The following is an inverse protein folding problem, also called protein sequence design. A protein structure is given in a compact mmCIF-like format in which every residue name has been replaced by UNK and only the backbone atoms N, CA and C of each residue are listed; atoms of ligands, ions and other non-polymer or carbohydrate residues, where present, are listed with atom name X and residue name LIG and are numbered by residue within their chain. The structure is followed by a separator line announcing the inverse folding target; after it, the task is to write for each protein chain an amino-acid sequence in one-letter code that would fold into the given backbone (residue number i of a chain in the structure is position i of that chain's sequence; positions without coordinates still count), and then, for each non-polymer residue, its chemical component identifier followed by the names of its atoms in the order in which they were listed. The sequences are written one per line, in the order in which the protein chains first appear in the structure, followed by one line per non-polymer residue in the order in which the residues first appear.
data_IF_787754995927
#
_entry.id   IF_787754995927
#
_cell.length_a   1.000
_cell.length_b   1.000
_cell.length_c   1.000
_cell.angle_alpha   90.00
_cell.angle_beta   90.00
_cell.angle_gamma   90.00
#
_symmetry.space_group_name_H-M   'P 1'
#
loop_
_entity.id
_entity.type
_entity.pdbx_description
1 polymer ?
#
# COMPACT_ATOMS: atom_id res chain seq x y z
N UNK A 1 -37.04 -7.34 -17.71
CA UNK A 1 -36.03 -6.74 -18.05
C UNK A 1 -35.11 -7.70 -19.22
N UNK A 2 -34.08 -6.60 -19.46
CA UNK A 2 -33.24 -7.05 -20.56
C UNK A 2 -31.88 -7.92 -19.61
N UNK A 3 -31.46 -9.22 -19.38
CA UNK A 3 -30.72 -10.21 -18.86
C UNK A 3 -29.47 -9.13 -19.41
N UNK A 4 -28.43 -9.07 -18.11
CA UNK A 4 -27.28 -8.33 -18.60
C UNK A 4 -26.03 -9.05 -18.63
N UNK A 5 -25.18 -8.72 -19.70
CA UNK A 5 -24.14 -9.52 -20.12
C UNK A 5 -22.77 -9.69 -18.69
N UNK A 6 -23.23 -8.55 -17.69
CA UNK A 6 -22.15 -8.72 -16.98
C UNK A 6 -22.65 -7.55 -16.11
N UNK A 7 -22.74 -7.65 -14.82
CA UNK A 7 -23.24 -6.77 -12.98
C UNK A 7 -21.60 -6.98 -12.29
N UNK A 8 -21.29 -5.16 -11.72
CA UNK A 8 -20.24 -5.39 -11.03
C UNK A 8 -20.83 -4.87 -9.83
N UNK A 9 -20.56 -5.13 -8.52
CA UNK A 9 -20.82 -5.00 -7.64
C UNK A 9 -19.66 -4.40 -7.08
N UNK A 10 -19.81 -2.96 -6.64
CA UNK A 10 -18.65 -2.15 -6.34
C UNK A 10 -17.81 -1.62 -7.67
N UNK A 11 -17.90 0.23 -6.92
CA UNK A 11 -17.16 1.30 -7.90
C UNK A 11 -16.21 1.63 -7.26
N UNK A 12 -14.99 0.45 -6.65
CA UNK A 12 -13.56 0.86 -6.53
C UNK A 12 -12.90 0.81 -7.80
N UNK A 13 -11.16 0.55 -7.24
CA UNK A 13 -10.24 0.82 -8.70
C UNK A 13 -10.46 -0.87 -9.02
N UNK A 14 -11.05 -1.90 -8.65
CA UNK A 14 -10.96 -3.00 -9.26
C UNK A 14 -12.40 -3.21 -10.72
N UNK A 15 -13.73 -2.76 -10.10
CA UNK A 15 -14.94 -2.71 -10.36
C UNK A 15 -14.99 -1.55 -11.41
N UNK A 16 -14.32 -0.55 -11.26
CA UNK A 16 -13.89 0.60 -11.84
C UNK A 16 -13.40 0.34 -13.71
N UNK A 17 -12.41 -0.82 -13.42
CA UNK A 17 -11.36 -1.06 -14.60
C UNK A 17 -12.10 -2.24 -15.19
N UNK A 18 -13.29 -3.03 -14.76
CA UNK A 18 -14.12 -3.80 -15.51
C UNK A 18 -14.93 -3.29 -15.97
N UNK A 19 -15.41 -1.93 -15.67
CA UNK A 19 -16.88 -1.46 -15.76
C UNK A 19 -16.63 -1.11 -17.06
N UNK A 20 -15.40 -0.08 -16.92
CA UNK A 20 -14.59 0.52 -18.17
C UNK A 20 -14.55 0.07 -19.63
N UNK A 21 -13.68 -0.74 -18.90
CA UNK A 21 -13.47 -2.22 -20.12
C UNK A 21 -14.37 -2.60 -21.01
N UNK A 22 -15.23 -3.44 -20.00
CA UNK A 22 -16.54 -4.40 -20.33
C UNK A 22 -17.42 -3.37 -21.63
N UNK A 23 -17.69 -2.15 -20.77
CA UNK A 23 -18.94 -1.14 -21.46
C UNK A 23 -18.83 -0.66 -22.80
N UNK A 24 -17.16 0.33 -23.07
CA UNK A 24 -16.55 -0.16 -23.99
C UNK A 24 -16.35 -0.73 -25.11
N UNK A 25 -16.40 -2.05 -24.52
CA UNK A 25 -16.59 -3.07 -26.09
C UNK A 25 -18.27 -3.75 -26.48
N UNK A 26 -19.23 -2.49 -25.23
CA UNK A 26 -20.48 -3.14 -26.26
C UNK A 26 -21.00 -3.99 -25.25
N UNK A 27 -20.72 -4.74 -24.50
CA UNK A 27 -21.87 -5.50 -23.45
C UNK A 27 -22.31 -4.70 -22.70
N UNK A 28 -23.48 -5.33 -22.82
CA UNK A 28 -24.24 -4.76 -21.52
C UNK A 28 -24.22 -4.63 -20.04
N UNK A 29 -23.41 -3.58 -19.43
CA UNK A 29 -22.88 -3.99 -18.11
C UNK A 29 -24.15 -2.92 -17.07
N UNK A 30 -23.93 -3.31 -16.24
CA UNK A 30 -24.43 -2.91 -14.90
C UNK A 30 -23.26 -2.22 -13.72
N UNK A 31 -23.24 -1.04 -13.35
CA UNK A 31 -22.61 -1.07 -11.83
C UNK A 31 -23.14 -0.49 -10.93
N UNK A 32 -23.10 -1.60 -9.56
CA UNK A 32 -24.15 -1.02 -8.32
C UNK A 32 -22.58 -0.71 -7.73
N UNK A 33 -22.99 0.50 -6.89
CA UNK A 33 -21.98 0.65 -5.72
C UNK A 33 -22.96 1.29 -4.31
N UNK A 34 -22.67 1.10 -3.73
CA UNK A 34 -23.42 1.26 -2.62
C UNK A 34 -23.10 2.68 -1.74
N UNK A 35 -22.06 3.21 -2.17
CA UNK A 35 -21.82 4.73 -1.65
C UNK A 35 -22.15 5.59 -2.65
N UNK A 36 -22.25 7.40 -1.95
CA UNK A 36 -22.81 7.70 -2.77
C UNK A 36 -22.21 8.63 -3.98
N UNK A 37 -20.76 8.10 -4.38
CA UNK A 37 -19.91 8.33 -5.22
C UNK A 37 -19.08 7.14 -5.81
N UNK A 38 -18.64 7.30 -6.74
CA UNK A 38 -17.35 5.83 -7.06
C UNK A 38 -15.95 6.19 -6.84
N UNK A 39 -15.01 5.55 -7.23
CA UNK A 39 -13.93 5.53 -6.42
C UNK A 39 -13.39 4.90 -5.43
N UNK A 40 -14.62 4.17 -4.62
CA UNK A 40 -13.87 3.92 -3.68
C UNK A 40 -13.15 3.89 -2.28
N UNK A 41 -12.35 3.38 -1.73
CA UNK A 41 -11.90 3.32 -0.92
C UNK A 41 -10.46 4.28 -0.83
N UNK A 42 -9.83 4.01 -2.19
CA UNK A 42 -8.50 4.15 -2.35
C UNK A 42 -8.46 6.04 -2.58
N UNK A 43 -9.77 6.40 -3.64
CA UNK A 43 -10.01 7.60 -3.73
C UNK A 43 -10.16 8.61 -2.68
N UNK A 44 -11.47 8.02 -2.20
CA UNK A 44 -11.74 9.11 -0.89
C UNK A 44 -11.00 8.67 0.55
N UNK A 45 -11.09 7.58 0.73
CA UNK A 45 -9.96 6.76 2.72
C UNK A 45 -8.87 6.49 2.46
N UNK A 46 -7.91 5.99 0.97
CA UNK A 46 -7.12 5.40 1.44
C UNK A 46 -5.85 6.40 0.64
N UNK A 47 -5.24 5.76 -0.66
CA UNK A 47 -4.13 6.29 -1.37
C UNK A 47 -4.28 7.50 -1.47
N UNK A 48 -5.22 8.34 -1.63
CA UNK A 48 -5.31 9.69 -2.67
C UNK A 48 -5.23 11.18 -1.25
N UNK A 49 -6.06 10.65 -0.26
CA UNK A 49 -6.26 11.32 0.68
C UNK A 49 -5.08 11.44 1.22
N UNK A 50 -4.74 10.46 1.64
CA UNK A 50 -3.43 9.66 2.38
C UNK A 50 -1.79 10.54 2.36
N UNK A 51 -1.76 10.64 0.91
CA UNK A 51 0.07 10.98 -0.11
C UNK A 51 -0.69 11.98 0.06
N UNK A 52 -1.82 12.83 -0.32
CA UNK A 52 -1.51 14.43 -0.01
C UNK A 52 -1.49 14.88 0.91
N UNK A 53 -1.75 14.52 1.99
CA UNK A 53 -1.46 14.40 3.24
C UNK A 53 -0.08 14.20 4.09
N UNK A 54 0.25 13.22 3.79
CA UNK A 54 1.96 12.88 3.72
C UNK A 54 2.91 13.96 2.89
N UNK A 55 2.46 14.45 2.00
CA UNK A 55 2.77 15.58 1.21
C UNK A 55 2.63 16.99 1.87
N UNK A 56 1.97 17.26 2.26
CA UNK A 56 1.59 18.26 3.37
C UNK A 56 2.64 18.01 3.97
N UNK A 57 3.05 17.35 4.84
CA UNK A 57 3.24 17.31 5.99
C UNK A 57 4.61 17.51 5.73
N UNK A 58 5.39 16.54 4.67
CA UNK A 58 6.75 16.52 4.25
C UNK A 58 7.30 18.42 3.94
N UNK A 59 6.32 19.05 3.61
CA UNK A 59 6.17 20.52 3.12
C UNK A 59 6.42 21.34 4.64
N UNK A 60 5.90 20.54 5.41
CA UNK A 60 6.00 21.45 6.87
C UNK A 60 7.39 20.72 7.47
N UNK A 61 8.29 19.77 7.36
CA UNK A 61 8.65 19.59 8.17
C UNK A 61 10.05 20.14 7.17
N UNK A 62 10.27 20.60 5.58
CA UNK A 62 10.86 21.34 5.25
C UNK A 62 11.21 22.30 5.23
N UNK A 63 10.39 23.11 5.49
CA UNK A 63 9.94 24.50 6.00
C UNK A 63 10.47 24.58 7.69
N UNK A 64 10.73 24.12 8.37
CA UNK A 64 11.50 24.19 9.65
C UNK A 64 13.09 23.60 9.44
N UNK A 65 13.07 23.37 8.39
CA UNK A 65 14.30 22.20 8.05
C UNK A 65 15.17 22.93 6.72
N UNK A 66 14.42 24.59 6.87
CA UNK A 66 15.53 25.65 6.11
C UNK A 66 17.03 25.47 6.24
N UNK A 67 17.33 25.61 7.77
CA UNK A 67 19.05 26.03 7.69
C UNK A 67 19.52 24.73 7.02
N UNK A 68 19.31 23.41 6.67
CA UNK A 68 19.62 22.55 6.19
C UNK A 68 20.10 22.90 4.55
N UNK A 69 19.51 23.70 4.14
CA UNK A 69 19.82 24.22 2.68
C UNK A 69 20.04 25.48 2.48
N UNK A 70 20.43 26.00 3.76
CA UNK A 70 21.58 27.72 3.60
C UNK A 70 20.55 28.41 3.84
N UNK A 71 19.00 28.03 3.96
CA UNK A 71 17.61 29.05 4.38
C UNK A 71 17.50 29.25 5.52
N UNK A 72 16.56 30.55 5.67
CA UNK A 72 16.02 30.74 7.28
C UNK A 72 15.12 29.17 7.61
N UNK A 73 15.18 28.59 8.43
CA UNK A 73 13.95 28.12 9.11
C UNK A 73 12.67 28.61 9.22
N UNK A 74 11.50 28.00 9.38
CA UNK A 74 10.22 28.83 9.24
C UNK A 74 9.05 27.65 9.63
N UNK A 75 8.90 28.10 11.17
CA UNK A 75 7.48 27.42 11.84
C UNK A 75 6.04 27.57 11.32
N UNK A 76 5.77 26.87 10.17
CA UNK A 76 4.54 26.75 9.91
C UNK A 76 3.11 26.72 10.98
N UNK A 77 2.28 27.62 10.64
CA UNK A 77 1.20 27.91 11.07
C UNK A 77 0.10 26.89 10.68
N UNK A 78 0.23 25.68 11.21
CA UNK A 78 -0.74 24.59 10.65
C UNK A 78 -2.16 24.51 10.73
N UNK A 79 -2.85 24.97 10.05
CA UNK A 79 -4.64 25.34 10.17
C UNK A 79 -5.24 23.85 9.29
N UNK A 80 -5.30 23.05 10.29
CA UNK A 80 -5.69 21.54 9.93
C UNK A 80 -6.74 21.39 9.14
N UNK A 81 -7.81 22.26 9.10
CA UNK A 81 -9.08 22.98 8.22
C UNK A 81 -8.56 23.09 6.70
N UNK A 82 -7.54 23.88 6.70
CA UNK A 82 -6.74 24.00 5.26
C UNK A 82 -6.49 22.70 4.42
N UNK A 83 -5.74 21.93 5.28
CA UNK A 83 -4.99 20.79 5.35
C UNK A 83 -5.91 19.82 4.43
N UNK A 84 -7.09 20.21 5.25
CA UNK A 84 -7.94 18.87 4.80
C UNK A 84 -8.79 19.64 3.82
N UNK A 85 -9.16 20.76 3.55
CA UNK A 85 -9.69 21.42 2.18
C UNK A 85 -8.84 21.29 1.42
N UNK A 86 -7.85 21.21 1.18
CA UNK A 86 -6.52 20.89 0.17
C UNK A 86 -6.78 19.23 -0.13
N UNK A 87 -6.70 18.37 1.07
CA UNK A 87 -7.46 16.67 0.82
C UNK A 87 -8.09 16.52 -0.26
N UNK A 88 -9.44 17.19 0.05
CA UNK A 88 -10.83 17.23 -0.44
C UNK A 88 -10.54 18.06 -1.81
N UNK A 89 -9.89 18.95 -2.53
CA UNK A 89 -9.49 19.36 -3.38
C UNK A 89 -9.19 18.26 -4.89
N UNK A 90 -8.16 17.92 -4.04
CA UNK A 90 -7.00 16.37 -4.97
C UNK A 90 -8.29 15.44 -5.26
N UNK A 91 -8.92 15.11 -4.30
CA UNK A 91 -10.17 14.10 -4.08
C UNK A 91 -11.37 14.31 -5.25
N UNK A 92 -11.62 15.29 -5.10
CA UNK A 92 -12.23 16.47 -6.28
C UNK A 92 -12.16 16.60 -7.53
N UNK A 93 -10.21 16.57 -7.81
CA UNK A 93 -10.37 16.95 -8.81
C UNK A 93 -9.55 15.66 -9.58
N UNK A 94 -9.14 14.35 -9.02
CA UNK A 94 -9.38 13.12 -9.64
C UNK A 94 -10.56 12.52 -9.76
N UNK A 95 -11.79 12.83 -8.60
CA UNK A 95 -12.91 12.09 -8.75
C UNK A 95 -13.50 12.14 -10.08
N UNK A 96 -13.24 13.57 -11.25
CA UNK A 96 -13.90 13.98 -12.34
C UNK A 96 -13.08 12.46 -13.18
N UNK A 97 -12.44 11.68 -13.10
CA UNK A 97 -11.92 10.32 -13.28
C UNK A 97 -13.19 9.17 -13.15
N UNK A 98 -14.23 9.47 -12.00
CA UNK A 98 -14.51 8.57 -11.65
C UNK A 98 -16.09 8.79 -11.36
N UNK A 99 -16.66 9.97 -12.84
CA UNK A 99 -17.36 10.60 -12.80
C UNK A 99 -18.54 9.36 -13.21
N UNK A 100 -20.09 8.79 -12.64
CA UNK A 100 -20.83 8.40 -13.05
C UNK A 100 -21.52 8.32 -14.40
N UNK A 101 -21.47 10.13 -14.58
CA UNK A 101 -21.66 10.14 -16.47
C UNK A 101 -20.75 9.61 -17.03
N UNK A 102 -19.56 9.69 -17.10
CA UNK A 102 -18.27 8.99 -17.77
C UNK A 102 -18.52 7.25 -17.88
N UNK A 103 -18.97 6.74 -17.24
CA UNK A 103 -19.20 5.49 -17.05
C UNK A 103 -20.42 5.03 -18.15
N UNK A 104 -21.69 5.95 -17.99
CA UNK A 104 -23.11 6.18 -18.49
C UNK A 104 -22.46 6.37 -19.98
N UNK A 105 -21.56 7.24 -20.45
CA UNK A 105 -21.13 7.79 -21.56
C UNK A 105 -20.50 6.56 -22.62
N UNK A 106 -19.88 5.48 -21.55
CA UNK A 106 -19.42 4.35 -22.12
C UNK A 106 -20.55 3.37 -22.41
N UNK A 107 -21.91 3.62 -22.07
CA UNK A 107 -22.82 2.31 -22.01
C UNK A 107 -23.20 1.88 -20.93
N UNK A 108 -22.82 2.05 -20.01
CA UNK A 108 -22.78 1.55 -18.92
C UNK A 108 -23.51 1.60 -17.90
N UNK A 109 -24.78 1.11 -17.13
CA UNK A 109 -25.29 1.02 -15.84
C UNK A 109 -25.39 1.84 -15.01
N UNK A 110 -25.21 2.91 -14.56
CA UNK A 110 -24.69 2.85 -13.10
C UNK A 110 -25.60 3.41 -11.99
N UNK A 111 -26.02 2.14 -10.80
CA UNK A 111 -26.48 2.34 -10.24
C UNK A 111 -26.38 2.22 -8.78
N UNK A 112 -26.91 3.43 -7.95
CA UNK A 112 -25.95 3.48 -6.15
C UNK A 112 -27.20 2.89 -5.47
N UNK A 113 -26.49 1.91 -4.01
CA UNK A 113 -27.70 0.93 -3.70
C UNK A 113 -26.78 0.26 -3.31
N UNK A 114 -27.04 -0.65 -2.05
CA UNK A 114 -26.41 -2.00 -1.46
C UNK A 114 -27.33 -2.82 -2.46
N UNK A 115 -26.12 -3.74 -3.25
CA UNK A 115 -27.00 -4.91 -3.78
C UNK A 115 -26.48 -6.22 -2.81
N UNK A 116 -27.87 -7.07 -2.79
CA UNK A 116 -27.73 -8.48 -2.33
C UNK A 116 -27.89 -9.70 -3.35
N UNK A 117 -27.60 -10.52 -3.12
CA UNK A 117 -27.86 -11.49 -4.16
C UNK A 117 -29.01 -12.32 -4.08
N UNK A 118 -30.13 -12.88 -4.80
CA UNK A 118 -30.92 -13.22 -4.31
C UNK A 118 -31.01 -15.31 -4.44
N UNK A 119 -29.74 -15.29 -5.72
CA UNK A 119 -29.98 -16.36 -6.58
C UNK A 119 -28.17 -15.91 -6.82
N UNK A 120 -27.72 -17.11 -7.41
CA UNK A 120 -26.84 -17.09 -8.87
C UNK A 120 -26.60 -16.08 -9.52
N UNK A 121 -27.22 -15.81 -10.33
CA UNK A 121 -27.65 -15.32 -11.18
C UNK A 121 -28.94 -13.87 -11.20
N UNK A 122 -29.59 -13.50 -9.80
CA UNK A 122 -29.97 -12.02 -9.76
C UNK A 122 -29.75 -11.34 -8.20
N UNK A 123 -29.84 -10.41 -8.29
CA UNK A 123 -29.48 -9.57 -7.22
C UNK A 123 -30.15 -8.47 -7.26
N UNK A 124 -30.62 -7.78 -5.91
CA UNK A 124 -31.47 -7.11 -5.70
C UNK A 124 -30.79 -5.51 -5.36
N UNK A 125 -30.97 -4.79 -6.09
CA UNK A 125 -30.38 -3.48 -5.77
C UNK A 125 -31.78 -2.06 -5.59
N UNK A 126 -31.78 -1.80 -3.64
CA UNK A 126 -33.31 -1.15 -3.46
C UNK A 126 -34.48 -1.97 -4.19
N UNK A 127 -35.25 -1.48 -4.51
CA UNK A 127 -36.47 -1.68 -4.96
C UNK A 127 -36.42 -2.88 -6.33
N UNK A 128 -35.38 -3.14 -7.16
CA UNK A 128 -35.10 -3.57 -8.77
C UNK A 128 -34.48 -4.84 -8.43
N UNK A 129 -34.76 -5.68 -8.89
CA UNK A 129 -33.90 -6.93 -9.39
C UNK A 129 -33.23 -7.04 -10.75
N UNK A 130 -32.17 -7.26 -10.93
CA UNK A 130 -30.91 -7.05 -11.88
C UNK A 130 -30.69 -8.85 -12.21
N UNK A 131 -31.25 -9.39 -13.51
CA UNK A 131 -30.06 -10.80 -13.63
C UNK A 131 -29.01 -10.27 -14.40
N UNK A 132 -28.07 -11.20 -14.24
CA UNK A 132 -27.04 -11.01 -14.82
C UNK A 132 -26.17 -12.54 -15.26
N UNK A 133 -26.05 -12.50 -16.63
CA UNK A 133 -25.18 -13.60 -17.06
C UNK A 133 -23.74 -13.88 -16.81
N UNK A 134 -22.97 -13.03 -16.22
CA UNK A 134 -21.86 -13.17 -15.10
C UNK A 134 -22.02 -11.82 -14.04
N UNK A 135 -20.95 -12.31 -12.99
CA UNK A 135 -20.89 -11.37 -11.74
C UNK A 135 -19.52 -10.98 -11.68
N UNK A 136 -19.55 -9.69 -11.25
CA UNK A 136 -17.79 -9.85 -10.39
C UNK A 136 -17.81 -9.21 -9.17
N UNK A 137 -17.09 -9.66 -8.22
CA UNK A 137 -17.91 -8.79 -6.95
C UNK A 137 -16.61 -7.99 -6.33
N UNK A 138 -16.70 -6.69 -6.32
CA UNK A 138 -15.23 -5.98 -6.59
C UNK A 138 -15.35 -5.17 -4.75
N UNK A 139 -15.96 -5.51 -4.14
CA UNK A 139 -16.45 -4.66 -2.60
C UNK A 139 -15.63 -4.24 -1.81
N UNK A 140 -13.70 -4.42 -1.97
CA UNK A 140 -13.30 -4.19 -1.50
C UNK A 140 -13.25 -4.71 -0.12
N UNK A 141 -12.28 -3.49 1.17
CA UNK A 141 -12.28 -4.26 2.26
C UNK A 141 -13.10 -2.87 3.07
N UNK A 142 -12.68 -2.99 4.78
CA UNK A 142 -13.22 -1.77 5.37
C UNK A 142 -12.37 -1.69 6.92
N UNK A 143 -12.20 -0.58 7.71
CA UNK A 143 -11.29 -1.16 8.84
C UNK A 143 -11.83 -1.84 9.41
N UNK A 144 -11.14 -2.70 10.47
CA UNK A 144 -11.22 -3.50 11.78
C UNK A 144 -10.80 -3.06 12.53
N UNK A 145 -12.07 -2.86 13.34
CA UNK A 145 -11.80 -1.86 14.84
C UNK A 145 -11.85 -3.32 15.46
N UNK A 146 -10.82 -3.20 16.48
CA UNK A 146 -10.58 -4.37 17.43
C UNK A 146 -11.35 -4.44 18.57
N UNK A 147 -11.99 -5.42 19.14
CA UNK A 147 -12.59 -5.80 19.80
C UNK A 147 -12.24 -5.42 21.70
N UNK A 148 -11.86 -4.14 21.90
CA UNK A 148 -10.65 -3.65 22.67
C UNK A 148 -12.47 -3.18 24.08
N UNK A 149 -11.78 -3.02 24.99
CA UNK A 149 -12.75 -2.80 26.02
C UNK A 149 -12.97 -1.30 26.45
N UNK A 150 -13.97 -1.17 25.80
CA UNK A 150 -14.46 0.50 25.85
C UNK A 150 -14.28 1.67 24.96
N UNK A 151 -13.44 1.07 23.21
CA UNK A 151 -13.31 1.15 22.29
C UNK A 151 -14.40 1.64 21.76
N UNK A 152 -15.43 1.12 21.35
CA UNK A 152 -16.63 1.16 20.78
C UNK A 152 -17.30 2.56 21.42
N UNK A 153 -17.48 2.49 22.98
CA UNK A 153 -18.42 2.95 23.54
C UNK A 153 -17.51 4.94 23.76
N UNK A 154 -16.21 4.73 23.61
CA UNK A 154 -15.45 6.07 23.45
C UNK A 154 -15.60 6.71 22.34
N UNK A 155 -15.43 5.71 21.31
CA UNK A 155 -15.32 6.15 19.94
C UNK A 155 -13.72 6.15 19.66
N UNK A 156 -13.26 6.05 17.68
CA UNK A 156 -12.33 6.43 18.00
C UNK A 156 -12.03 6.78 15.75
N UNK A 157 -11.14 7.51 15.93
CA UNK A 157 -10.40 7.35 14.12
C UNK A 157 -10.22 6.08 13.65
N UNK A 158 -10.64 6.42 12.14
CA UNK A 158 -10.42 5.47 11.21
C UNK A 158 -9.78 6.08 10.14
N UNK A 159 -9.76 5.47 8.84
CA UNK A 159 -8.69 6.14 8.06
C UNK A 159 -10.24 6.93 7.14
N UNK A 160 -11.41 6.49 7.81
CA UNK A 160 -12.64 6.77 7.00
C UNK A 160 -12.66 8.33 7.40
N UNK A 161 -12.55 8.42 8.31
CA UNK A 161 -12.49 9.61 9.36
C UNK A 161 -11.61 10.85 9.43
N UNK A 162 -10.13 10.31 9.76
CA UNK A 162 -9.10 11.05 9.31
C UNK A 162 -8.99 12.34 8.41
N UNK A 163 -9.34 11.85 7.41
CA UNK A 163 -8.71 13.33 6.52
C UNK A 163 -10.36 14.52 6.17
N UNK A 164 -11.14 14.50 6.92
CA UNK A 164 -11.95 14.94 7.33
C UNK A 164 -11.47 16.10 8.54
N UNK A 165 -10.95 15.86 9.39
CA UNK A 165 -10.32 16.62 10.80
C UNK A 165 -10.28 17.96 10.47
N UNK A 166 -11.05 18.98 11.08
CA UNK A 166 -11.00 19.87 11.05
C UNK A 166 -9.26 20.88 12.09
N UNK A 167 -9.46 20.21 13.14
CA UNK A 167 -8.71 20.36 14.44
C UNK A 167 -7.50 19.62 14.23
N UNK A 168 -6.14 19.75 14.16
CA UNK A 168 -5.27 18.75 14.63
C UNK A 168 -5.13 18.43 16.12
N UNK A 169 -5.40 17.23 16.30
CA UNK A 169 -5.42 16.82 17.67
C UNK A 169 -4.02 17.14 18.04
N UNK A 170 -3.73 17.57 19.47
CA UNK A 170 -2.66 18.15 19.90
C UNK A 170 -2.00 16.48 20.18
N UNK A 171 -2.81 15.81 20.73
CA UNK A 171 -2.15 14.15 21.20
C UNK A 171 -2.48 13.41 20.56
N UNK A 172 -2.01 12.47 19.67
CA UNK A 172 -2.56 11.65 18.95
C UNK A 172 -2.12 9.89 19.49
N UNK A 173 -2.88 9.16 19.45
CA UNK A 173 -2.15 7.43 19.77
C UNK A 173 -2.56 6.87 18.64
N UNK A 174 -1.46 5.97 18.07
CA UNK A 174 -2.03 5.37 17.15
C UNK A 174 -2.05 3.89 17.41
N UNK A 175 -2.89 2.92 16.85
CA UNK A 175 -2.70 1.51 17.14
C UNK A 175 -2.90 1.13 15.98
N UNK A 176 -1.64 0.47 15.96
CA UNK A 176 -1.29 -0.62 14.90
C UNK A 176 -0.26 0.48 14.55
N UNK A 177 1.49 -0.82 14.26
CA UNK A 177 2.46 -0.46 13.31
C UNK A 177 2.72 -0.55 12.23
N UNK A 178 1.74 -0.87 11.18
CA UNK A 178 1.44 -1.53 10.28
C UNK A 178 1.58 0.27 9.16
N UNK A 179 1.72 -0.06 8.12
CA UNK A 179 1.95 1.19 6.79
C UNK A 179 1.27 2.25 7.21
N UNK A 180 -0.12 1.91 7.11
CA UNK A 180 -1.33 3.30 6.75
C UNK A 180 -1.14 4.01 8.79
N UNK A 181 -0.98 3.13 9.80
CA UNK A 181 -0.46 3.51 11.20
C UNK A 181 0.68 4.64 10.97
N UNK A 182 2.00 4.10 10.82
CA UNK A 182 2.91 4.93 10.38
C UNK A 182 3.49 5.91 9.60
N UNK A 183 2.82 5.68 8.43
CA UNK A 183 2.10 6.98 7.09
C UNK A 183 1.73 7.91 8.40
N UNK A 184 0.64 7.68 8.92
CA UNK A 184 -0.63 8.78 9.58
C UNK A 184 0.56 9.11 10.79
N UNK A 185 1.44 8.27 11.72
CA UNK A 185 2.15 8.83 12.47
C UNK A 185 3.16 9.73 12.36
N UNK A 186 3.68 9.56 11.26
CA UNK A 186 4.46 10.81 10.94
C UNK A 186 3.94 11.77 10.43
N UNK A 187 2.71 12.03 9.23
CA UNK A 187 2.39 13.15 8.79
C UNK A 187 1.89 13.86 9.74
N UNK A 188 0.89 13.15 11.05
CA UNK A 188 0.26 14.05 12.40
C UNK A 188 1.48 14.76 13.10
N UNK A 189 2.45 13.73 12.92
CA UNK A 189 3.63 14.41 14.24
C UNK A 189 4.32 15.41 13.56
N UNK A 190 4.60 15.38 12.27
CA UNK A 190 5.02 16.44 11.18
C UNK A 190 4.16 17.70 10.97
N UNK A 191 3.12 17.86 11.28
CA UNK A 191 1.76 18.81 11.37
C UNK A 191 1.48 18.97 12.77
N UNK A 192 2.50 18.35 13.74
CA UNK A 192 2.56 19.44 15.08
C UNK A 192 1.98 18.54 16.22
N UNK A 193 1.15 17.37 15.96
CA UNK A 193 0.80 16.84 16.58
C UNK A 193 1.96 15.78 17.55
N UNK A 194 1.70 15.44 19.09
CA UNK A 194 2.52 15.14 19.70
C UNK A 194 2.05 13.00 19.64
N UNK A 195 3.08 12.60 18.79
CA UNK A 195 2.17 11.50 18.05
C UNK A 195 2.76 9.92 19.30
N UNK A 196 1.81 8.33 19.54
CA UNK A 196 2.47 7.67 20.11
C UNK A 196 1.53 6.85 19.12
N UNK A 197 2.57 5.91 18.64
CA UNK A 197 2.06 4.65 18.27
C UNK A 197 2.17 3.28 19.60
N UNK A 198 1.10 2.29 19.24
CA UNK A 198 1.06 0.90 19.94
C UNK A 198 0.87 0.01 19.17
N UNK A 199 2.17 -1.22 19.06
CA UNK A 199 2.20 -2.28 18.30
C UNK A 199 2.27 -3.43 18.98
N UNK A 200 1.65 -4.10 18.88
CA UNK A 200 1.47 -5.65 19.57
C UNK A 200 2.37 -6.62 19.49
N UNK A 201 2.81 -6.22 18.04
CA UNK A 201 4.06 -7.34 17.84
C UNK A 201 5.21 -6.89 18.12
N UNK A 202 6.20 -7.48 17.91
CA UNK A 202 7.78 -6.90 18.74
C UNK A 202 8.44 -5.81 17.77
N UNK A 203 7.83 -5.76 16.26
CA UNK A 203 8.33 -5.18 15.62
C UNK A 203 7.44 -4.31 14.53
N UNK A 204 7.60 -2.98 13.94
CA UNK A 204 6.69 -2.52 13.09
C UNK A 204 6.77 -2.96 12.02
N UNK A 205 5.64 -3.13 11.21
CA UNK A 205 6.13 -3.42 9.13
C UNK A 205 6.53 -5.06 9.32
N UNK A 206 5.70 -6.15 10.35
CA UNK A 206 5.96 -7.42 10.59
C UNK A 206 6.44 -8.28 9.10
N UNK A 207 5.58 -7.62 7.82
CA UNK A 207 5.81 -8.30 6.72
C UNK A 207 7.87 -7.82 5.95
N UNK A 208 8.28 -6.64 6.45
CA UNK A 208 9.12 -6.10 6.42
C UNK A 208 10.58 -7.12 6.46
N UNK A 209 11.58 -6.65 5.80
CA UNK A 209 12.87 -7.11 6.52
C UNK A 209 13.16 -6.10 7.54
N UNK A 210 13.31 -7.05 8.80
CA UNK A 210 13.56 -6.62 10.28
C UNK A 210 14.46 -5.19 10.34
N UNK A 211 16.07 -5.55 9.47
CA UNK A 211 16.70 -4.51 9.21
C UNK A 211 16.55 -3.22 8.97
N UNK A 212 15.48 -3.43 7.91
CA UNK A 212 14.95 -2.27 7.32
C UNK A 212 13.68 -1.52 8.19
N UNK A 213 13.04 -2.49 8.45
CA UNK A 213 12.29 -2.37 9.30
C UNK A 213 11.86 -1.03 10.87
N UNK A 214 13.68 -1.74 11.59
CA UNK A 214 14.37 -1.28 12.67
C UNK A 214 14.89 0.47 12.20
N UNK A 215 15.28 0.32 10.90
CA UNK A 215 16.27 1.34 10.33
C UNK A 215 14.72 2.67 10.17
N UNK A 216 14.10 2.22 9.73
CA UNK A 216 12.68 3.12 9.87
C UNK A 216 12.00 3.46 10.98
N UNK A 217 11.95 2.61 12.77
CA UNK A 217 11.71 2.81 13.82
C UNK A 217 12.54 4.07 14.11
N UNK A 218 13.62 3.61 14.03
CA UNK A 218 15.17 4.38 14.31
C UNK A 218 14.67 5.86 13.84
N UNK A 219 14.50 6.07 12.73
CA UNK A 219 13.93 7.33 11.77
C UNK A 219 12.93 8.12 12.99
N UNK A 220 11.64 7.33 12.52
CA UNK A 220 10.81 7.69 13.34
C UNK A 220 10.95 8.32 14.70
N UNK A 221 11.27 7.56 15.54
CA UNK A 221 11.77 7.90 17.21
C UNK A 221 13.10 9.14 17.05
N UNK A 222 13.61 9.17 15.96
CA UNK A 222 14.49 10.66 16.01
C UNK A 222 13.52 11.68 15.27
N UNK A 223 12.77 12.06 15.12
CA UNK A 223 11.62 12.69 14.66
C UNK A 223 10.54 12.90 15.68
N UNK A 224 11.03 12.67 17.26
CA UNK A 224 10.03 12.47 18.38
C UNK A 224 8.99 11.85 18.47
N UNK A 225 8.75 10.72 17.37
CA UNK A 225 7.42 9.86 17.87
C UNK A 225 7.46 8.81 19.31
N UNK A 226 6.68 8.35 20.14
CA UNK A 226 6.99 7.51 21.21
C UNK A 226 6.51 6.29 20.14
N UNK A 227 7.15 5.20 20.19
CA UNK A 227 7.21 3.69 20.01
C UNK A 227 6.64 2.80 20.88
N UNK A 228 5.17 2.04 21.24
CA UNK A 228 5.08 1.20 22.36
C UNK A 228 5.33 -0.33 21.55
N UNK A 229 6.17 -1.14 20.99
CA UNK A 229 6.16 -2.39 20.29
C UNK A 229 5.66 -3.36 21.63
N UNK A 230 5.54 -4.59 21.34
CA UNK A 230 4.71 -5.62 22.60
C UNK A 230 3.68 -5.47 23.57
N UNK A 231 2.96 -4.34 22.53
CA UNK A 231 2.58 -3.88 23.71
C UNK A 231 0.85 -3.83 23.17
N UNK A 232 -0.20 -4.56 23.76
CA UNK A 232 -1.81 -4.40 23.76
C UNK A 232 -2.33 -3.26 24.15
N UNK A 233 -3.24 -2.80 23.88
CA UNK A 233 -4.46 -1.55 24.38
C UNK A 233 -5.75 -2.94 24.89
N UNK A 234 -5.79 -2.61 26.19
CA UNK A 234 -6.56 -3.95 27.07
C UNK A 234 -7.79 -2.67 27.46
N UNK A 235 -7.92 -1.76 27.53
CA UNK A 235 -8.88 -0.83 28.03
C UNK A 235 -8.76 0.36 27.49
N UNK A 236 -9.94 1.12 26.71
CA UNK A 236 -9.73 2.89 26.74
C UNK A 236 -11.26 3.42 27.70
N UNK A 237 -11.17 4.33 27.91
CA UNK A 237 -11.99 5.21 28.54
C UNK A 237 -12.07 6.65 28.43
N UNK A 238 -13.15 6.98 28.63
CA UNK A 238 -13.28 8.67 28.52
C UNK A 238 -13.47 9.68 30.13
N UNK A 239 -12.91 10.54 29.73
CA UNK A 239 -12.60 11.25 31.92
C UNK A 239 -12.98 12.47 30.78
N UNK A 240 -13.77 13.11 30.66
CA UNK A 240 -14.33 14.75 30.31
C UNK A 240 -13.76 14.54 28.92
N UNK A 241 -13.09 15.47 28.35
CA UNK A 241 -12.54 15.49 26.79
C UNK A 241 -11.47 14.69 27.00
N UNK A 242 -10.77 13.98 27.40
CA UNK A 242 -9.11 13.40 27.70
C UNK A 242 -10.05 11.60 27.47
N UNK A 243 -8.96 11.00 26.17
CA UNK A 243 -9.08 9.78 26.41
C UNK A 243 -8.23 8.68 27.00
N UNK A 244 -8.24 7.85 28.01
CA UNK A 244 -7.76 7.17 28.58
C UNK A 244 -7.19 5.97 27.89
N UNK A 245 -6.45 5.77 27.27
CA UNK A 245 -5.63 4.35 26.78
C UNK A 245 -4.68 3.32 28.01
N UNK A 246 -5.33 2.34 28.52
CA UNK A 246 -4.50 1.53 29.11
C UNK A 246 -4.10 0.41 28.54
N UNK A 247 -2.10 -0.11 28.80
CA UNK A 247 -1.69 -0.93 27.76
C UNK A 247 -1.42 -1.88 28.87
N UNK A 248 -0.85 -3.38 27.84
CA UNK A 248 -0.48 -4.46 28.70
C UNK A 248 0.78 -4.46 29.89
N UNK A 249 1.31 -3.60 29.43
CA UNK A 249 2.61 -3.58 29.58
C UNK A 249 2.70 -2.74 30.94
N UNK A 250 1.12 -2.28 31.50
CA UNK A 250 1.10 -1.45 32.86
C UNK A 250 1.32 0.29 31.99
N UNK A 251 1.41 1.04 31.03
CA UNK A 251 1.73 1.93 31.22
C UNK A 251 0.36 2.57 30.23
N UNK A 252 -0.09 3.56 31.32
CA UNK A 252 -1.36 4.44 30.69
C UNK A 252 -0.99 5.91 30.08
N UNK A 253 -1.84 5.81 28.65
CA UNK A 253 -1.55 7.03 27.72
C UNK A 253 -2.84 7.77 28.33
N UNK A 254 -2.71 8.88 27.27
CA UNK A 254 -3.88 9.76 27.58
C UNK A 254 -3.58 11.30 25.83
N UNK A 255 -4.62 10.88 25.61
CA UNK A 255 -4.70 11.68 24.17
C UNK A 255 -5.87 11.82 24.03
N UNK A 256 -6.27 13.35 23.23
CA UNK A 256 -7.37 14.04 22.38
C UNK A 256 -7.94 13.15 21.10
N UNK A 257 -7.17 12.36 20.57
CA UNK A 257 -7.54 11.24 19.18
C UNK A 257 -6.90 10.55 19.24
N UNK A 258 -7.52 9.30 18.89
CA UNK A 258 -7.37 7.74 18.91
C UNK A 258 -7.81 7.32 17.56
N UNK A 259 -6.35 7.12 16.41
CA UNK A 259 -6.19 6.49 15.65
C UNK A 259 -6.43 4.64 15.70
N UNK A 260 -7.18 4.47 14.70
CA UNK A 260 -7.11 2.73 14.73
C UNK A 260 -6.64 1.81 13.20
N UNK A 261 -5.54 1.61 13.24
CA UNK A 261 -4.75 1.00 11.78
C UNK A 261 -4.08 -0.09 12.17
N UNK A 262 -5.09 -1.12 12.86
CA UNK A 262 -4.56 -2.74 12.80
C UNK A 262 -5.04 -3.37 11.93
N UNK A 263 -5.81 -3.23 10.75
CA UNK A 263 -5.81 -4.02 9.68
C UNK A 263 -7.36 -3.73 9.04
N UNK A 264 -7.40 -4.36 8.52
CA UNK A 264 -8.88 -4.37 7.09
C UNK A 264 -9.00 -5.61 7.15
N UNK A 265 -10.70 -5.40 7.20
CA UNK A 265 -11.77 -6.77 6.74
C UNK A 265 -12.27 -6.80 5.68
N UNK A 266 -12.25 -7.49 4.58
CA UNK A 266 -13.43 -7.78 3.75
C UNK A 266 -14.48 -7.91 3.68
N UNK A 267 -15.13 -6.76 2.49
CA UNK A 267 -16.35 -6.96 2.86
C UNK A 267 -17.27 -7.82 2.20
N UNK A 268 -17.75 -9.13 2.82
CA UNK A 268 -18.55 -10.03 2.73
C UNK A 268 -19.71 -10.06 3.16
N UNK A 269 -20.07 -9.61 4.10
CA UNK A 269 -21.41 -9.32 5.01
C UNK A 269 -22.70 -8.50 3.76
N UNK A 270 -24.20 -9.04 4.07
CA UNK A 270 -24.66 -8.15 3.66
C UNK A 270 -25.14 -8.53 2.11
N UNK A 271 -24.23 -9.29 1.01
CA UNK A 271 -23.79 -9.59 0.08
C UNK A 271 -24.77 -10.30 -0.35
N UNK A 272 -25.74 -11.37 0.58
CA UNK A 272 -26.08 -12.45 0.29
C UNK A 272 -25.34 -13.99 -0.82
N UNK A 273 -23.79 -13.55 -0.32
CA UNK A 273 -23.24 -14.99 -0.97
C UNK A 273 -23.75 -16.06 -0.96
N UNK A 274 -24.02 -16.66 0.06
CA UNK A 274 -24.74 -18.01 0.27
C UNK A 274 -25.84 -18.17 -0.82
N UNK A 275 -26.44 -17.15 -0.66
CA UNK A 275 -27.66 -17.57 -1.82
C UNK A 275 -27.00 -17.57 -3.14
N UNK A 276 -26.26 -17.56 -3.57
CA UNK A 276 -25.11 -17.42 -4.58
C UNK A 276 -24.88 -18.49 -4.70
N UNK A 277 -24.10 -19.30 -3.78
CA UNK A 277 -23.63 -20.06 -3.59
C UNK A 277 -21.99 -19.98 -3.65
N UNK A 278 -21.45 -18.54 -3.41
CA UNK A 278 -20.58 -18.45 -3.66
C UNK A 278 -19.50 -18.60 -1.74
N UNK A 279 -18.55 -19.27 -1.76
CA UNK A 279 -17.48 -19.92 -0.61
C UNK A 279 -17.02 -18.57 -0.41
N UNK A 280 -17.22 -18.14 0.93
CA UNK A 280 -16.76 -17.21 1.73
C UNK A 280 -16.05 -17.36 3.17
N UNK A 281 -15.20 -16.62 3.41
CA UNK A 281 -15.08 -16.63 4.76
C UNK A 281 -15.22 -15.51 5.57
N UNK A 282 -14.40 -15.13 7.17
CA UNK A 282 -13.65 -13.72 7.28
C UNK A 282 -12.61 -12.83 6.56
N UNK A 283 -11.98 -13.70 5.62
CA UNK A 283 -10.85 -13.72 5.27
C UNK A 283 -10.98 -13.28 4.20
N UNK A 284 -12.50 -13.16 3.03
CA UNK A 284 -13.01 -12.88 2.05
C UNK A 284 -13.43 -14.09 1.34
N UNK A 285 -13.68 -13.67 -0.18
CA UNK A 285 -14.02 -14.52 -1.12
C UNK A 285 -13.28 -15.52 -1.57
N UNK A 286 -13.76 -16.98 -1.50
CA UNK A 286 -12.32 -17.63 -2.18
C UNK A 286 -12.41 -18.03 -3.29
N UNK A 287 -11.28 -17.47 -4.04
CA UNK A 287 -11.11 -17.58 -5.38
C UNK A 287 -9.99 -18.50 -6.18
N UNK A 288 -10.27 -18.93 -6.89
CA UNK A 288 -9.31 -19.14 -8.32
C UNK A 288 -7.95 -18.20 -9.04
N UNK A 289 -7.02 -19.03 -9.68
CA UNK A 289 -6.07 -18.33 -10.00
C UNK A 289 -6.76 -17.73 -11.06
N UNK A 290 -7.86 -17.70 -11.51
CA UNK A 290 -8.46 -16.86 -12.80
C UNK A 290 -9.23 -15.82 -12.16
N UNK A 291 -9.48 -15.76 -10.55
CA UNK A 291 -10.26 -14.74 -10.39
C UNK A 291 -11.81 -15.48 -10.44
N UNK A 292 -12.22 -16.72 -10.36
CA UNK A 292 -13.33 -17.47 -10.23
C UNK A 292 -13.56 -17.61 -8.91
N UNK A 293 -14.57 -17.36 -8.32
CA UNK A 293 -15.39 -18.11 -7.07
C UNK A 293 -15.68 -19.26 -7.31
N UNK A 294 -16.75 -19.86 -6.45
CA UNK A 294 -17.04 -21.59 -6.25
C UNK A 294 -17.97 -21.28 -7.65
N UNK A 295 -18.76 -20.58 -7.87
CA UNK A 295 -19.21 -20.44 -8.81
C UNK A 295 -18.67 -19.77 -10.39
N UNK A 296 -18.51 -20.47 -11.17
CA UNK A 296 -17.53 -20.49 -12.76
C UNK A 296 -18.15 -19.29 -13.19
N UNK A 297 -19.02 -18.39 -13.07
CA UNK A 297 -19.76 -17.18 -13.76
C UNK A 297 -20.23 -16.16 -12.72
N UNK A 298 -19.55 -16.06 -11.32
CA UNK A 298 -19.47 -15.31 -10.43
C UNK A 298 -17.46 -14.85 -10.06
N UNK A 299 -16.96 -14.06 -10.30
CA UNK A 299 -15.79 -13.49 -10.29
C UNK A 299 -15.49 -12.44 -8.99
N UNK A 300 -14.49 -12.50 -8.43
CA UNK A 300 -14.36 -11.24 -7.41
C UNK A 300 -12.81 -10.76 -7.66
N UNK A 301 -12.30 -9.63 -7.50
CA UNK A 301 -11.23 -8.68 -7.64
C UNK A 301 -10.91 -7.54 -6.19
N UNK A 302 -9.97 -7.81 -6.15
CA UNK A 302 -9.53 -6.66 -5.34
C UNK A 302 -9.33 -7.38 -3.31
N UNK A 303 -9.24 -6.44 -2.52
CA UNK A 303 -9.75 -7.09 -1.15
C UNK A 303 -10.62 -7.84 -1.08
N UNK A 304 -11.65 -7.60 -1.41
CA UNK A 304 -12.61 -9.01 -0.54
C UNK A 304 -12.15 -10.09 -1.30
N UNK A 305 -10.90 -10.64 -1.79
CA UNK A 305 -10.69 -11.97 -2.34
C UNK A 305 -9.54 -12.13 -2.12
N UNK A 306 -7.99 -10.80 -2.20
CA UNK A 306 -7.16 -11.32 -2.64
C UNK A 306 -6.05 -11.18 -1.40
N UNK A 307 -4.98 -12.29 -1.53
CA UNK A 307 -4.10 -11.98 -0.44
C UNK A 307 -3.12 -10.89 -0.39
N UNK A 308 -3.59 -9.72 -1.34
CA UNK A 308 -2.48 -8.65 -1.16
C UNK A 308 -3.89 -7.24 -1.33
N UNK A 309 -4.20 -6.33 -0.18
CA UNK A 309 -5.30 -5.68 0.16
C UNK A 309 -4.66 -4.30 -0.38
N UNK A 310 -4.00 -4.35 -1.80
CA UNK A 310 -3.47 -3.22 -2.85
C UNK A 310 -3.87 -2.58 -3.64
N UNK A 311 -4.12 -1.43 -4.10
CA UNK A 311 -4.97 -0.99 -5.32
C UNK A 311 -4.18 -1.56 -6.51
N UNK A 312 -3.17 -1.38 -7.03
CA UNK A 312 -2.83 -2.12 -8.00
C UNK A 312 -2.28 -3.78 -7.95
N UNK A 313 -3.07 -4.22 -7.05
CA UNK A 313 -3.06 -5.75 -7.33
C UNK A 313 -5.29 -5.70 -7.15
N UNK A 314 -6.00 -4.75 -7.02
CA UNK A 314 -7.02 -4.62 -7.69
C UNK A 314 -7.54 -4.31 -8.91
N UNK A 315 -6.30 -3.33 -9.72
CA UNK A 315 -6.57 -3.38 -11.18
C UNK A 315 -6.02 -4.47 -11.84
N UNK A 316 -4.69 -5.22 -11.17
CA UNK A 316 -4.28 -6.75 -11.69
C UNK A 316 -5.29 -7.83 -12.15
N UNK A 317 -5.84 -7.67 -10.65
CA UNK A 317 -7.21 -9.01 -10.65
C UNK A 317 -8.22 -8.45 -11.71
N UNK A 318 -8.62 -6.97 -11.82
CA UNK A 318 -9.63 -6.54 -12.92
C UNK A 318 -8.67 -7.16 -14.39
N UNK A 319 -7.51 -7.04 -14.86
CA UNK A 319 -7.26 -7.81 -15.73
C UNK A 319 -7.24 -8.98 -16.56
N UNK A 320 -6.87 -9.63 -14.92
CA UNK A 320 -7.48 -11.17 -15.08
C UNK A 320 -8.66 -11.69 -15.36
N UNK A 321 -10.02 -11.10 -14.73
CA UNK A 321 -11.14 -11.01 -14.37
C UNK A 321 -11.38 -11.17 -16.18
N UNK A 322 -11.22 -9.66 -16.41
CA UNK A 322 -11.32 -9.11 -18.14
C UNK A 322 -11.07 -10.70 -18.88
N UNK A 323 -9.76 -11.12 -18.93
CA UNK A 323 -9.39 -11.57 -20.15
C UNK A 323 -10.27 -13.33 -19.28
N UNK A 324 -10.22 -13.56 -18.66
CA UNK A 324 -11.30 -14.93 -18.48
C UNK A 324 -12.73 -14.61 -18.51
N UNK A 325 -13.39 -13.61 -18.42
CA UNK A 325 -15.28 -13.30 -17.85
C UNK A 325 -15.24 -12.67 -19.29
N UNK A 326 -15.00 -12.05 -19.87
CA UNK A 326 -14.88 -10.90 -21.42
C UNK A 326 -14.27 -12.01 -22.69
N UNK A 327 -13.15 -12.03 -22.71
CA UNK A 327 -12.60 -12.08 -24.10
C UNK A 327 -12.31 -14.11 -23.80
N UNK A 328 -12.82 -14.59 -22.92
CA UNK A 328 -12.58 -16.15 -22.21
C UNK A 328 -10.77 -16.45 -23.15
N UNK A 329 -10.08 -15.85 -22.79
CA UNK A 329 -9.00 -15.84 -23.06
C UNK A 329 -8.04 -16.64 -21.13
N UNK A 330 -7.41 -17.96 -21.30
CA UNK A 330 -7.21 -18.22 -20.10
C UNK A 330 -5.90 -17.60 -19.52
N UNK A 331 -6.39 -16.59 -18.00
CA UNK A 331 -5.15 -16.17 -17.65
C UNK A 331 -5.54 -16.43 -15.95
N UNK A 332 -4.34 -16.66 -15.29
CA UNK A 332 -3.54 -16.72 -14.56
C UNK A 332 -2.95 -15.86 -13.50
N UNK A 333 -3.27 -15.56 -12.06
CA UNK A 333 -2.23 -14.60 -11.01
C UNK A 333 -1.11 -15.63 -11.02
N UNK A 334 -0.19 -14.43 -10.90
CA UNK A 334 1.46 -14.31 -10.85
C UNK A 334 1.70 -13.50 -9.69
N UNK A 335 2.50 -14.25 -8.53
CA UNK A 335 2.28 -13.13 -7.41
C UNK A 335 3.60 -13.06 -6.95
N UNK A 336 4.64 -13.72 -7.74
CA UNK A 336 6.11 -13.95 -7.54
C UNK A 336 6.75 -12.23 -7.33
N UNK A 337 6.10 -11.71 -8.18
CA UNK A 337 6.80 -10.47 -8.23
C UNK A 337 5.65 -8.84 -8.15
N UNK A 338 5.29 -8.90 -6.68
CA UNK A 338 3.98 -7.56 -6.21
C UNK A 338 5.20 -7.11 -5.53
N UNK A 339 5.33 -5.22 -5.58
CA UNK A 339 5.78 -4.89 -5.07
C UNK A 339 4.89 -4.14 -4.04
N UNK A 340 5.30 -3.31 -3.04
CA UNK A 340 4.57 -2.10 -2.28
C UNK A 340 5.08 -1.83 -1.48
N UNK A 341 4.68 -0.29 -1.01
CA UNK A 341 5.46 0.84 -0.77
C UNK A 341 4.55 1.37 0.61
N UNK A 342 5.38 1.74 2.00
CA UNK A 342 5.07 2.87 2.71
C UNK A 342 5.57 4.09 2.58
N UNK A 343 4.78 4.74 2.56
CA UNK A 343 5.42 6.37 1.96
C UNK A 343 5.42 7.12 3.49
N UNK A 344 6.24 6.66 4.19
CA UNK A 344 7.07 7.49 5.02
C UNK A 344 7.88 8.35 4.14
N UNK A 345 8.42 9.06 5.16
CA UNK A 345 9.88 9.92 4.85
C UNK A 345 11.37 9.21 5.49
N UNK A 346 12.00 8.51 5.64
CA UNK A 346 11.97 7.90 4.13
C UNK A 346 11.31 7.14 3.88
N UNK A 347 10.78 6.38 2.43
CA UNK A 347 10.09 5.87 2.03
C UNK A 347 10.75 4.17 2.22
N UNK A 348 9.86 3.23 2.55
CA UNK A 348 9.94 1.52 2.07
C UNK A 348 9.82 1.27 1.61
N UNK A 349 9.98 0.99 0.47
CA UNK A 349 9.42 -0.06 -0.71
C UNK A 349 9.91 -1.67 -0.49
N UNK A 350 9.21 -2.61 -1.26
CA UNK A 350 9.59 -4.04 -1.15
C UNK A 350 9.30 -4.98 -2.35
N UNK A 351 9.94 -5.68 -2.96
CA UNK A 351 9.28 -6.81 -3.48
C UNK A 351 10.37 -8.07 -3.78
N UNK A 352 8.94 -9.18 -3.74
CA UNK A 352 9.78 -10.63 -3.46
C UNK A 352 9.96 -11.20 -2.18
N UNK A 353 11.38 -11.68 -1.74
CA UNK A 353 11.75 -12.23 -0.82
C UNK A 353 12.39 -11.64 0.18
N UNK A 354 12.54 -11.33 1.48
CA UNK A 354 12.79 -10.98 2.33
C UNK A 354 14.09 -12.43 2.44
N UNK A 355 15.15 -12.08 3.14
CA UNK A 355 16.36 -12.59 3.61
C UNK A 355 16.27 -13.73 4.21
N UNK A 356 15.12 -13.51 5.15
CA UNK A 356 14.49 -14.46 6.17
C UNK A 356 14.16 -15.98 5.71
N UNK A 357 12.93 -15.10 4.50
CA UNK A 357 12.01 -15.89 3.74
C UNK A 357 13.04 -17.10 2.88
N UNK A 358 13.87 -16.23 2.46
CA UNK A 358 14.55 -16.97 1.11
C UNK A 358 15.03 -18.33 2.16
N UNK A 359 15.95 -17.97 3.41
CA UNK A 359 16.75 -18.64 4.17
C UNK A 359 15.48 -19.80 4.57
N UNK A 360 14.13 -19.58 5.11
CA UNK A 360 13.02 -20.49 5.55
C UNK A 360 13.14 -21.31 4.39
N UNK A 361 13.27 -20.84 3.22
CA UNK A 361 12.85 -22.39 2.03
C UNK A 361 14.04 -22.82 1.67
N UNK A 362 15.29 -22.73 2.27
CA UNK A 362 16.49 -23.70 2.29
C UNK A 362 17.12 -22.93 1.48
N UNK A 363 17.24 -21.35 0.91
CA UNK A 363 17.91 -20.64 -0.24
C UNK A 363 19.04 -19.96 0.21
N UNK A 364 20.33 -20.31 0.31
CA UNK A 364 21.21 -19.61 1.30
C UNK A 364 21.64 -18.35 -0.11
N UNK A 365 21.01 -16.99 0.12
CA UNK A 365 21.15 -15.99 -0.52
C UNK A 365 22.65 -15.29 -0.41
N UNK A 366 22.84 -14.73 -1.36
CA UNK A 366 23.69 -13.19 -1.41
C UNK A 366 22.84 -12.35 -1.03
N UNK A 367 23.31 -11.38 0.25
CA UNK A 367 22.76 -10.16 0.46
C UNK A 367 23.62 -9.00 -0.46
N UNK A 368 23.35 -8.42 -0.83
CA UNK A 368 23.97 -6.93 -1.49
C UNK A 368 23.48 -5.70 -0.88
N UNK A 369 23.87 -4.81 0.00
CA UNK A 369 23.20 -3.66 0.36
C UNK A 369 24.18 -2.53 0.06
N UNK A 370 23.70 -1.43 -0.11
CA UNK A 370 24.51 -0.26 -0.49
C UNK A 370 23.54 1.24 0.10
N UNK A 371 24.33 1.69 0.98
CA UNK A 371 23.65 2.92 1.91
C UNK A 371 23.38 4.26 0.73
N UNK A 372 22.52 5.15 1.30
CA UNK A 372 21.86 6.44 0.33
C UNK A 372 22.95 7.73 0.99
N UNK A 373 23.57 7.35 1.75
CA UNK A 373 24.59 8.77 2.47
C UNK A 373 26.03 7.88 1.63
N UNK A 374 26.16 7.39 0.49
CA UNK A 374 27.44 7.28 -0.54
C UNK A 374 26.83 7.27 -2.16
N UNK A 375 25.50 8.17 -2.52
CA UNK A 375 25.00 8.49 -3.48
C UNK A 375 24.92 9.87 -3.33
N UNK A 376 25.44 10.40 -4.40
CA UNK A 376 26.08 11.75 -4.56
C UNK A 376 24.24 12.55 -4.63
N UNK A 377 23.49 11.87 -5.35
CA UNK A 377 22.52 12.72 -5.19
C UNK A 377 21.48 12.73 -3.91
N UNK A 378 21.60 11.87 -3.16
CA UNK A 378 21.00 11.45 -2.12
C UNK A 378 21.62 12.39 -0.89
N UNK A 379 23.04 12.58 -0.91
CA UNK A 379 23.76 13.86 -0.63
C UNK A 379 23.44 15.24 -0.85
N UNK A 380 23.21 15.47 -1.86
CA UNK A 380 22.60 16.95 -2.76
C UNK A 380 20.80 17.15 -2.35
N UNK A 381 20.30 15.84 -2.46
CA UNK A 381 18.33 16.38 -1.36
C UNK A 381 18.99 16.07 -0.43
N UNK A 382 19.85 15.85 0.74
CA UNK A 382 19.88 15.85 2.11
C UNK A 382 18.87 14.30 2.25
N UNK A 383 18.74 13.61 1.04
CA UNK A 383 18.17 12.45 1.52
C UNK A 383 18.84 10.83 1.83
N UNK A 384 19.75 11.02 2.98
CA UNK A 384 20.85 10.33 3.14
C UNK A 384 20.51 9.11 3.86
N UNK A 385 19.73 9.24 4.63
CA UNK A 385 18.94 7.94 4.99
C UNK A 385 18.54 7.05 4.21
N UNK A 386 18.89 5.90 4.71
CA UNK A 386 18.74 4.18 4.51
C UNK A 386 19.68 3.72 3.80
N UNK A 387 18.97 2.68 3.04
CA UNK A 387 19.97 2.01 2.19
C UNK A 387 18.80 0.93 1.28
N UNK A 388 19.41 0.45 0.39
CA UNK A 388 19.11 -0.42 -0.76
C UNK A 388 19.69 -2.00 -0.33
N UNK A 389 19.00 -2.96 0.30
CA UNK A 389 18.85 -4.70 0.13
C UNK A 389 18.89 -4.98 -0.71
N UNK A 390 19.19 -6.01 -1.50
CA UNK A 390 18.48 -7.08 -2.90
C UNK A 390 19.14 -8.62 -1.86
N UNK A 391 18.41 -9.69 -2.46
CA UNK A 391 18.37 -10.86 -1.76
C UNK A 391 18.90 -11.55 -3.24
N UNK A 392 20.14 -12.17 -3.58
CA UNK A 392 20.34 -12.39 -4.72
C UNK A 392 20.85 -14.20 -4.92
N UNK A 393 20.15 -14.18 -5.40
CA UNK A 393 20.80 -16.06 -5.45
C UNK A 393 20.79 -16.20 -7.20
N UNK A 394 22.36 -17.28 -7.19
CA UNK A 394 22.00 -17.79 -8.89
C UNK A 394 22.79 -16.63 -9.68
N UNK A 395 22.66 -15.95 -9.24
CA UNK A 395 22.69 -14.30 -10.05
C UNK A 395 21.64 -13.49 -10.44
N UNK A 396 20.56 -13.39 -9.96
CA UNK A 396 19.16 -13.16 -10.02
C UNK A 396 18.65 -12.51 -8.71
N UNK A 397 18.02 -11.59 -8.55
CA UNK A 397 17.56 -11.29 -7.45
C UNK A 397 16.37 -11.63 -6.98
N UNK A 398 15.99 -12.52 -5.72
CA UNK A 398 14.52 -12.94 -5.34
C UNK A 398 13.95 -11.92 -4.93
N UNK A 399 14.46 -10.78 -3.91
CA UNK A 399 13.78 -9.89 -3.72
C UNK A 399 14.51 -8.66 -3.46
N UNK A 400 14.01 -7.38 -2.79
CA UNK A 400 14.62 -6.15 -2.99
C UNK A 400 13.82 -5.46 -1.68
N UNK A 401 14.57 -5.04 -0.71
CA UNK A 401 14.15 -3.94 -0.06
C UNK A 401 14.91 -2.39 0.01
N UNK A 402 13.93 -1.18 0.02
CA UNK A 402 14.83 0.04 -0.61
C UNK A 402 14.06 0.71 0.77
N UNK A 403 14.79 1.20 1.79
CA UNK A 403 14.76 2.44 2.53
C UNK A 403 15.17 3.47 2.25
N UNK A 404 14.69 4.64 1.66
CA UNK A 404 15.34 5.87 1.25
C UNK A 404 14.11 6.67 0.55
N UNK A 405 14.93 8.22 -0.06
CA UNK A 405 13.67 8.78 -0.47
C UNK A 405 13.39 8.50 -1.92
N UNK A 406 11.75 8.49 -2.17
CA UNK A 406 11.64 7.71 -3.47
C UNK A 406 11.20 6.42 -3.99
N UNK A 407 11.47 5.75 -2.62
CA UNK A 407 11.83 4.09 -2.78
C UNK A 407 10.48 3.63 -3.65
N UNK A 408 9.46 4.38 -3.51
CA UNK A 408 8.58 3.87 -4.41
C UNK A 408 8.62 3.91 -5.47
N UNK A 409 9.32 4.96 -6.83
CA UNK A 409 9.65 4.80 -7.77
C UNK A 409 11.03 4.31 -7.73
N UNK A 410 11.66 3.50 -7.09
CA UNK A 410 13.08 2.86 -7.27
C UNK A 410 12.84 1.80 -7.41
N UNK A 411 12.10 0.96 -6.50
CA UNK A 411 11.67 -0.42 -6.27
C UNK A 411 11.41 -0.75 -7.82
N UNK A 412 10.75 -0.06 -8.84
CA UNK A 412 9.93 -0.64 -10.39
C UNK A 412 11.50 -1.02 -11.25
N UNK A 413 12.46 -0.38 -11.32
CA UNK A 413 13.66 -1.33 -11.57
C UNK A 413 13.97 -2.57 -11.39
N UNK A 414 13.69 -2.81 -10.05
CA UNK A 414 13.70 -4.50 -9.72
C UNK A 414 12.96 -5.49 -9.75
N UNK A 415 11.70 -4.40 -9.95
CA UNK A 415 10.24 -5.34 -10.46
C UNK A 415 10.38 -5.57 -11.36
N UNK A 416 11.09 -4.91 -12.49
CA UNK A 416 11.42 -5.31 -14.17
C UNK A 416 12.20 -6.26 -14.07
N UNK A 417 13.61 -6.49 -13.67
CA UNK A 417 14.73 -6.66 -13.60
C UNK A 417 14.25 -8.55 -12.86
N UNK A 418 13.14 -8.64 -12.17
CA UNK A 418 12.53 -9.99 -11.50
C UNK A 418 11.43 -10.80 -12.33
N UNK A 419 10.90 -9.45 -13.09
CA UNK A 419 9.65 -9.72 -13.81
C UNK A 419 10.43 -10.69 -15.12
N UNK A 420 11.23 -10.01 -15.90
CA UNK A 420 11.99 -10.65 -17.34
C UNK A 420 12.71 -11.86 -16.79
N UNK A 421 13.19 -11.79 -15.46
CA UNK A 421 14.17 -12.84 -15.05
C UNK A 421 15.75 -12.31 -15.22
N UNK A 422 16.02 -10.91 -15.69
CA UNK A 422 17.40 -10.41 -15.54
C UNK A 422 18.71 -11.19 -14.74
N UNK A 423 19.42 -10.79 -14.59
CA UNK A 423 20.68 -11.00 -14.09
C UNK A 423 21.11 -9.78 -13.05
N UNK A 424 21.59 -10.45 -11.90
CA UNK A 424 22.46 -8.61 -11.90
C UNK A 424 23.56 -8.07 -12.13
N UNK A 425 23.98 -8.91 -13.38
CA UNK A 425 25.23 -8.26 -14.47
C UNK A 425 23.88 -7.17 -15.28
N UNK A 426 23.12 -7.34 -15.88
CA UNK A 426 22.38 -6.71 -16.80
C UNK A 426 21.83 -5.40 -15.65
N UNK A 427 21.58 -5.55 -14.47
CA UNK A 427 21.82 -3.87 -13.78
C UNK A 427 23.21 -3.45 -13.77
N UNK A 428 24.02 -4.05 -13.75
CA UNK A 428 25.33 -3.70 -13.34
C UNK A 428 25.39 -2.78 -14.58
N UNK A 429 25.19 -4.00 -15.66
CA UNK A 429 25.55 -3.44 -17.08
C UNK A 429 24.83 -2.15 -17.53
N UNK A 430 23.54 -1.68 -17.08
CA UNK A 430 23.04 -0.63 -17.40
C UNK A 430 23.40 0.52 -17.13
N UNK A 431 23.54 1.85 -18.23
CA UNK A 431 23.97 2.98 -17.64
C UNK A 431 22.73 3.64 -16.72
N UNK A 432 23.02 4.29 -15.98
CA UNK A 432 22.21 4.87 -14.84
C UNK A 432 22.81 6.29 -15.26
N UNK A 433 21.64 7.29 -15.57
CA UNK A 433 21.66 8.64 -15.38
C UNK A 433 22.06 9.15 -14.08
N UNK A 434 23.21 10.38 -13.99
CA UNK A 434 24.75 10.48 -13.18
C UNK A 434 24.00 12.30 -13.03
N UNK A 435 23.56 12.81 -11.74
CA UNK A 435 23.43 11.74 -10.23
C UNK A 435 22.21 11.81 -10.52
N UNK A 436 21.67 10.50 -9.84
CA UNK A 436 20.01 10.23 -9.44
C UNK A 436 20.23 9.20 -8.71
N UNK A 437 19.22 8.85 -7.93
CA UNK A 437 19.36 8.05 -6.48
C UNK A 437 19.17 6.39 -7.01
N UNK A 438 18.18 6.33 -8.38
CA UNK A 438 18.62 5.38 -8.91
C UNK A 438 20.15 4.25 -8.90
N UNK A 439 21.21 4.85 -9.18
CA UNK A 439 22.49 4.52 -8.78
C UNK A 439 22.36 3.43 -7.97
N UNK A 440 21.69 3.71 -6.68
CA UNK A 440 21.91 2.56 -5.61
C UNK A 440 21.36 1.29 -6.22
N UNK A 441 20.68 1.12 -7.20
CA UNK A 441 20.81 -0.59 -7.70
C UNK A 441 22.21 -0.78 -8.10
N UNK A 442 22.66 -0.04 -9.16
CA UNK A 442 24.15 -0.49 -9.59
C UNK A 442 25.05 -0.44 -8.51
N UNK A 443 25.24 0.40 -7.60
CA UNK A 443 26.20 0.13 -6.84
C UNK A 443 26.39 -0.88 -5.80
N UNK A 444 24.82 -1.34 -5.26
CA UNK A 444 24.66 -2.17 -4.80
C UNK A 444 24.95 -3.41 -5.24
N UNK A 445 24.91 -3.80 -6.54
CA UNK A 445 25.25 -4.96 -7.52
C UNK A 445 26.72 -4.49 -7.63
N UNK A 446 27.15 -3.92 -7.94
CA UNK A 446 28.69 -3.78 -7.88
C UNK A 446 29.88 -3.84 -6.81
N UNK A 447 29.04 -4.34 -5.38
CA UNK A 447 29.70 -4.34 -4.15
C UNK A 447 30.00 -5.83 -4.51
N UNK A 448 29.86 -7.10 -5.16
CA UNK A 448 29.68 -7.97 -5.87
C UNK A 448 30.52 -8.45 -6.36
N UNK A 449 30.57 -7.31 -7.77
CA UNK A 449 31.68 -8.02 -8.59
C UNK A 449 32.72 -7.17 -8.13
N UNK A 450 33.10 -5.78 -7.09
CA UNK A 450 34.06 -5.37 -6.91
C UNK A 450 34.94 -6.73 -5.93
N UNK A 451 34.26 -7.46 -4.96
CA UNK A 451 34.95 -8.44 -4.04
C UNK A 451 35.53 -9.35 -4.68
N UNK A 452 34.67 -9.75 -6.00
CA UNK A 452 35.49 -11.04 -6.71
C UNK A 452 36.38 -10.20 -7.44
N UNK A 453 36.47 -9.01 -8.60
CA UNK A 453 37.31 -8.30 -9.44
C UNK A 453 38.56 -7.77 -8.27
N UNK A 454 38.52 -7.74 -7.25
CA UNK A 454 39.36 -7.39 -6.11
C UNK A 454 40.06 -8.39 -5.52
N UNK A 455 39.84 -9.49 -5.84
CA UNK A 455 40.77 -10.92 -5.08
C UNK A 455 41.73 -11.23 -5.61
N UNK A 456 42.94 -12.17 -5.17
CA UNK A 456 44.01 -12.44 -5.60
C UNK A 456 44.28 -12.46 -6.47
N UNK A 457 43.46 -13.38 -6.93
CA UNK A 457 43.72 -13.93 -8.57
C UNK A 457 43.27 -13.18 -9.45
N UNK A 458 42.20 -12.23 -9.73
CA UNK A 458 42.39 -11.09 -10.96
C UNK A 458 43.65 -10.29 -10.81
N UNK A 459 43.71 -9.68 -9.56
CA UNK A 459 45.01 -8.83 -9.49
C UNK A 459 45.84 -9.26 -9.69
N UNK A 460 46.62 -11.06 -9.44
CA UNK A 460 47.94 -11.69 -10.09
C UNK A 460 47.69 -11.51 -11.50
N UNK A 461 46.39 -11.91 -12.08
CA UNK A 461 46.23 -12.08 -13.71
C UNK A 461 46.68 -10.41 -14.36
N UNK A 462 46.29 -9.94 -13.84
CA UNK A 462 45.93 -8.38 -14.32
C UNK A 462 47.35 -7.79 -14.27
N UNK A 463 48.45 -8.31 -13.06
CA UNK A 463 50.12 -8.25 -13.01
C UNK A 463 50.66 -8.72 -14.24
N UNK A 464 50.28 -9.92 -14.37
CA UNK A 464 51.07 -10.97 -14.99
C UNK A 464 50.76 -9.95 -16.68
N UNK A 465 49.17 -10.15 -16.92
CA UNK A 465 48.88 -9.09 -18.04
C UNK A 465 49.94 -8.53 -18.96
N UNK A 466 49.59 -6.85 -17.62
CA UNK A 466 50.64 -6.28 -17.69
C UNK A 466 52.11 -5.98 -17.78
N UNK A 467 52.94 -7.13 -17.47
CA UNK A 467 54.09 -7.79 -17.75
C UNK A 467 54.58 -8.13 -19.02
N UNK A 468 53.52 -8.90 -19.74
CA UNK A 468 53.48 -9.17 -20.89
C UNK A 468 53.40 -7.83 -22.41
N UNK A 469 52.49 -7.02 -21.90
CA UNK A 469 51.78 -6.35 -23.21
C UNK A 469 52.70 -4.77 -22.43
N UNK A 470 53.13 -4.29 -23.39
CA UNK A 470 54.24 -3.15 -23.61
C UNK A 470 53.30 -1.59 -23.00
#
# INVERSE_FOLDING_TARGET
MSKRDLVIIGGGAGGLVVASVAAQLGLKVTLVEKAAKLGGDCLHYGCVPSKTLIHTARVASLMRRGTDFGLPAYEPDVEMARVSDHVQSVIERIQEHDDPERFRGYGCEVLFGAATFLDEHRIQVNDREIEGRRFVIATGSQPFIPPVRGLEETGCLTNEDLFSLRELPVRLIVLGGGPVGLEMTQAFARLGSVVTVVERLPHLLPQEDPEVADALQAQLESEGMTIHTSTTVERVSRNGDETRVECSNGVVLSTDALLVAVGRRPVVEGLGLDKAGVIHTAMGIQVDRRQRTSRRHIFACGDVCGPYPLTHIAEYHAGIVISNAIFRIPKKTDYRVVPWATYTDPELARVGMTEQQAREKGIEPVILRFPFRQIDRALTDRQEAGFAKLVVHKGRVLGASILGGHAGELIHEIVLAMKTGARIADISATIHAYPTLAQVHRRAVNTWYGRKLFSPAPRGLVRWINRLLP
#
